data_IF_654728480354
#
_entry.id   IF_654728480354
#
_cell.length_a   1.000
_cell.length_b   1.000
_cell.length_c   1.000
_cell.angle_alpha   90.00
_cell.angle_beta   90.00
_cell.angle_gamma   90.00
#
_symmetry.space_group_name_H-M   'P 1'
#
loop_
_entity.id
_entity.type
_entity.pdbx_description
1 polymer ?
#
# COMPACT_ATOMS: atom_id res chain seq x y z
N UNK A 1 -15.81 -11.64 -11.46
CA UNK A 1 -15.25 -10.19 -11.93
C UNK A 1 -14.69 -9.51 -10.38
N UNK A 2 -13.76 -8.53 -10.65
CA UNK A 2 -13.26 -8.10 -9.69
C UNK A 2 -14.37 -6.99 -8.91
N UNK A 3 -14.17 -7.25 -7.41
CA UNK A 3 -14.56 -6.03 -6.54
C UNK A 3 -14.24 -4.87 -6.05
N UNK A 4 -14.36 -3.64 -5.97
CA UNK A 4 -13.30 -2.91 -5.29
C UNK A 4 -13.75 -2.70 -3.65
N UNK A 5 -12.60 -2.88 -2.87
CA UNK A 5 -13.00 -3.10 -1.38
C UNK A 5 -11.93 -1.53 -0.82
N UNK A 6 -12.69 -1.27 0.36
CA UNK A 6 -11.79 0.11 1.31
C UNK A 6 -11.60 -0.61 2.49
N UNK A 7 -10.41 -0.51 3.67
CA UNK A 7 -10.19 -0.53 4.14
C UNK A 7 -9.32 0.30 4.82
N UNK A 8 -9.37 0.87 6.35
CA UNK A 8 -9.29 1.95 7.48
C UNK A 8 -8.30 1.29 8.35
N UNK A 9 -7.30 1.78 8.53
CA UNK A 9 -6.36 1.93 9.50
C UNK A 9 -6.32 3.26 10.09
N UNK A 10 -6.68 3.17 11.94
CA UNK A 10 -5.98 4.33 12.35
C UNK A 10 -4.92 3.57 12.57
N UNK A 11 -3.59 5.12 12.68
CA UNK A 11 -2.07 5.01 13.26
C UNK A 11 -2.08 5.73 14.38
N UNK A 12 -0.96 5.65 15.34
CA UNK A 12 -0.54 6.23 15.96
C UNK A 12 -0.52 7.39 15.53
N UNK A 13 -0.46 8.24 16.11
CA UNK A 13 0.39 9.95 15.90
C UNK A 13 1.96 9.96 15.41
N UNK A 14 2.09 10.15 13.93
CA UNK A 14 3.65 10.08 13.87
C UNK A 14 3.85 11.42 12.46
N UNK A 15 5.66 11.77 11.77
CA UNK A 15 5.43 12.17 11.18
C UNK A 15 5.18 12.24 10.18
N UNK A 16 4.34 12.56 9.55
CA UNK A 16 3.71 12.65 7.86
C UNK A 16 4.49 12.16 7.10
N UNK A 17 6.47 12.52 7.04
CA UNK A 17 7.16 12.49 6.09
C UNK A 17 7.92 10.94 6.09
N UNK A 18 7.22 10.05 7.54
CA UNK A 18 7.79 8.71 7.90
C UNK A 18 6.99 8.15 7.39
N UNK A 19 5.44 7.89 7.39
CA UNK A 19 4.08 7.61 6.36
C UNK A 19 3.90 7.86 5.16
N UNK A 20 4.54 8.60 4.70
CA UNK A 20 4.68 9.04 3.27
C UNK A 20 5.88 8.11 2.47
N UNK A 21 6.93 8.41 3.36
CA UNK A 21 8.16 7.90 3.02
C UNK A 21 8.08 5.84 2.49
N UNK A 22 7.34 5.46 3.92
CA UNK A 22 6.90 4.10 3.86
C UNK A 22 5.83 3.51 2.90
N UNK A 23 5.12 4.17 2.33
CA UNK A 23 4.51 4.61 1.00
C UNK A 23 4.54 4.53 -0.01
N UNK A 24 5.48 5.39 -0.74
CA UNK A 24 5.79 6.55 -1.80
C UNK A 24 7.48 5.54 -2.36
N UNK A 25 8.25 5.44 -1.34
CA UNK A 25 9.71 5.26 -1.86
C UNK A 25 10.28 3.74 -2.17
N UNK A 26 10.98 3.18 -2.86
CA UNK A 26 11.02 2.12 -2.80
C UNK A 26 11.69 1.47 -1.33
N UNK A 27 12.78 2.47 -0.73
CA UNK A 27 13.07 1.79 0.05
C UNK A 27 12.18 1.81 1.47
N UNK A 28 11.20 2.84 1.51
CA UNK A 28 9.85 2.71 2.19
C UNK A 28 8.94 1.61 2.36
N UNK A 29 8.81 1.33 1.11
CA UNK A 29 8.13 0.00 0.75
C UNK A 29 8.33 -1.33 1.32
N UNK A 30 9.86 -1.65 0.86
CA UNK A 30 10.80 -2.54 1.33
C UNK A 30 10.84 -2.79 2.85
N UNK A 31 10.46 -1.76 3.32
CA UNK A 31 10.53 -1.91 5.09
C UNK A 31 9.36 -3.08 5.45
N UNK A 32 8.11 -3.04 4.89
CA UNK A 32 7.14 -3.62 5.30
C UNK A 32 6.08 -4.25 4.24
N UNK A 33 6.20 -3.67 3.26
CA UNK A 33 5.27 -4.37 2.06
C UNK A 33 6.01 -5.41 1.39
N UNK A 34 6.49 -6.17 1.13
CA UNK A 34 7.42 -6.71 0.06
C UNK A 34 8.96 -7.07 0.41
N UNK A 35 9.73 -8.07 0.23
CA UNK A 35 11.35 -7.86 0.83
C UNK A 35 12.17 -7.23 0.26
N UNK A 36 11.96 -7.22 -1.20
CA UNK A 36 12.95 -5.60 -1.85
C UNK A 36 11.70 -5.45 -2.92
N UNK A 37 12.10 -4.45 -3.42
CA UNK A 37 11.53 -2.94 -4.34
C UNK A 37 12.73 -1.94 -4.78
N UNK A 38 11.96 -2.12 -6.07
CA UNK A 38 12.86 -1.45 -7.04
C UNK A 38 12.11 -0.61 -8.09
N UNK A 39 12.34 0.36 -8.49
CA UNK A 39 11.79 0.91 -9.58
C UNK A 39 12.88 1.75 -10.98
N UNK A 40 12.03 1.71 -12.00
CA UNK A 40 12.37 2.19 -12.89
C UNK A 40 11.73 3.09 -13.86
N UNK A 41 11.94 4.61 -13.46
CA UNK A 41 10.47 5.46 -13.98
C UNK A 41 9.31 5.00 -13.14
N UNK A 42 8.50 4.86 -13.55
CA UNK A 42 6.72 4.36 -13.00
C UNK A 42 6.55 2.61 -12.69
N UNK A 43 8.06 2.48 -13.38
CA UNK A 43 7.57 0.51 -12.98
C UNK A 43 8.05 0.16 -11.42
N UNK A 44 7.59 -0.07 -10.71
CA UNK A 44 8.07 -1.36 -9.58
C UNK A 44 8.07 -2.14 -9.86
N UNK A 45 9.18 -3.16 -9.24
CA UNK A 45 8.83 -4.61 -9.22
C UNK A 45 9.25 -4.80 -7.64
N UNK A 46 8.58 -5.67 -7.11
CA UNK A 46 8.21 -6.24 -5.50
C UNK A 46 8.91 -7.36 -5.73
N UNK A 47 9.91 -8.44 -4.81
CA UNK A 47 10.19 -9.53 -4.60
C UNK A 47 9.43 -10.08 -3.28
N UNK A 48 9.15 -11.22 -3.26
CA UNK A 48 8.52 -11.59 -1.50
C UNK A 48 9.67 -13.21 -1.98
N UNK A 49 10.44 -13.53 -0.36
CA UNK A 49 10.96 -14.39 -1.15
C UNK A 49 12.27 -14.43 -1.79
N UNK A 50 12.72 -15.77 -2.55
CA UNK A 50 13.47 -15.77 -3.62
C UNK A 50 12.91 -15.31 -4.95
N UNK A 51 11.70 -15.90 -5.08
CA UNK A 51 11.30 -16.10 -6.31
C UNK A 51 10.20 -15.53 -6.74
N UNK A 52 9.44 -15.13 -5.82
CA UNK A 52 8.02 -14.02 -6.23
C UNK A 52 8.38 -12.92 -6.80
N UNK A 53 8.30 -12.17 -8.27
CA UNK A 53 8.73 -11.02 -8.30
C UNK A 53 7.46 -11.15 -9.02
N UNK A 54 6.94 -9.58 -8.80
CA UNK A 54 5.68 -8.94 -9.16
C UNK A 54 5.98 -7.46 -9.59
N UNK A 55 5.28 -7.03 -10.58
CA UNK A 55 5.56 -5.83 -10.94
C UNK A 55 4.32 -4.95 -11.05
N UNK A 56 4.08 -3.96 -10.71
CA UNK A 56 2.89 -2.74 -11.01
C UNK A 56 3.51 -1.29 -11.82
N UNK A 57 2.70 -0.72 -12.19
CA UNK A 57 2.53 0.99 -12.70
C UNK A 57 2.09 1.70 -11.64
N UNK A 58 3.48 2.98 -11.16
CA UNK A 58 2.38 3.89 -10.69
C UNK A 58 2.01 4.85 -11.29
N UNK A 59 0.12 4.55 -11.46
CA UNK A 59 -0.40 5.46 -12.61
C UNK A 59 -1.03 6.45 -11.88
N UNK A 60 -0.73 7.06 -10.55
CA UNK A 60 -1.24 8.19 -9.81
C UNK A 60 -0.40 8.03 -8.52
N UNK A 61 -0.48 9.14 -8.03
CA UNK A 61 0.13 10.15 -7.12
C UNK A 61 -0.20 11.44 -6.75
N UNK A 62 0.11 11.54 -5.53
CA UNK A 62 -0.04 13.04 -4.83
C UNK A 62 0.77 13.09 -3.49
N UNK A 63 1.82 13.85 -3.81
CA UNK A 63 2.84 14.21 -3.09
C UNK A 63 2.20 14.41 -1.14
N UNK A 64 2.19 13.94 -0.64
CA UNK A 64 1.91 13.73 1.18
C UNK A 64 0.31 13.02 1.47
N UNK A 65 -0.07 12.86 0.36
CA UNK A 65 -1.48 11.98 -0.14
C UNK A 65 -1.34 10.40 -0.05
N UNK A 66 -1.61 10.28 -1.15
CA UNK A 66 -1.45 8.79 -1.76
C UNK A 66 -0.61 8.23 -3.09
N UNK A 67 -0.44 6.83 -3.53
CA UNK A 67 0.07 6.30 -4.32
C UNK A 67 -1.02 5.21 -4.88
N UNK A 68 -1.14 5.65 -6.17
CA UNK A 68 -2.12 4.29 -6.46
C UNK A 68 -0.99 3.61 -7.38
N UNK A 69 -1.20 2.08 -8.02
CA UNK A 69 -0.89 1.08 -8.86
C UNK A 69 -1.93 0.01 -9.20
N UNK A 70 -1.37 -0.01 -10.43
CA UNK A 70 -1.88 -1.24 -11.23
C UNK A 70 -0.66 -2.08 -11.24
N UNK A 71 -1.38 -3.86 -11.12
CA UNK A 71 -0.32 -4.89 -10.97
C UNK A 71 -0.15 -5.07 -12.57
N UNK A 72 0.93 -5.24 -13.47
CA UNK A 72 0.34 -5.37 -14.66
C UNK A 72 0.28 -6.58 -15.07
N UNK A 73 -0.15 -7.67 -14.44
CA UNK A 73 -1.06 -9.08 -14.97
C UNK A 73 -2.30 -8.63 -14.56
N UNK A 74 -2.86 -7.91 -13.68
CA UNK A 74 -4.40 -7.65 -13.42
C UNK A 74 -5.26 -6.76 -14.78
N UNK A 75 -6.18 -7.14 -14.39
CA UNK A 75 -7.41 -6.15 -15.65
C UNK A 75 -7.02 -5.01 -15.64
N UNK A 76 -7.44 -3.91 -16.59
CA UNK A 76 -6.73 -2.69 -16.83
C UNK A 76 -7.12 -1.69 -15.94
N UNK A 77 -8.61 -1.89 -15.82
CA UNK A 77 -9.66 -1.30 -14.61
C UNK A 77 -8.91 -0.88 -13.28
N UNK A 78 -8.15 -2.41 -12.63
CA UNK A 78 -8.00 -2.48 -11.23
C UNK A 78 -6.69 -2.21 -11.25
N UNK A 79 -6.48 -1.68 -9.25
CA UNK A 79 -5.76 -0.85 -8.64
C UNK A 79 -5.39 -0.96 -7.41
N UNK A 80 -4.54 -0.93 -6.40
CA UNK A 80 -4.33 -0.31 -4.87
C UNK A 80 -3.56 0.55 -5.06
N UNK A 81 -4.46 1.16 -3.74
CA UNK A 81 -3.85 2.78 -3.63
C UNK A 81 -3.57 2.45 -2.17
N UNK A 82 -3.24 3.55 -1.85
CA UNK A 82 -2.69 3.53 -0.62
C UNK A 82 -2.74 4.99 0.15
N UNK A 83 -4.05 5.57 0.87
CA UNK A 83 -3.95 6.97 0.85
C UNK A 83 -4.09 7.28 2.50
N UNK A 84 -3.20 8.25 2.38
CA UNK A 84 -3.45 8.98 3.95
C UNK A 84 -3.83 9.82 4.68
N UNK A 85 -4.73 9.83 5.37
CA UNK A 85 -5.83 11.03 6.01
C UNK A 85 -4.85 11.62 7.08
N UNK A 86 -4.76 13.10 7.27
CA UNK A 86 -4.31 13.12 8.56
C UNK A 86 -5.58 14.28 8.90
N UNK A 87 -5.54 13.89 10.89
CA UNK A 87 -6.98 14.80 11.30
C UNK A 87 -6.48 15.66 12.28
N UNK A 88 -6.43 17.23 12.02
CA UNK A 88 -6.06 18.03 12.82
C UNK A 88 -6.85 18.65 14.23
N UNK A 89 -8.02 17.65 14.09
CA UNK A 89 -8.52 17.76 15.66
C UNK A 89 -7.53 16.68 16.91
N UNK A 90 -7.61 15.53 16.33
CA UNK A 90 -6.50 14.39 17.26
C UNK A 90 -5.28 14.59 17.01
N UNK A 91 -4.94 14.86 15.63
CA UNK A 91 -3.57 14.65 15.29
C UNK A 91 -2.54 13.26 14.66
N UNK A 92 -3.75 12.93 14.49
CA UNK A 92 -4.36 11.58 14.53
C UNK A 92 -4.12 11.07 12.63
N UNK A 93 -3.47 9.82 12.14
CA UNK A 93 -3.10 9.28 10.78
C UNK A 93 -4.39 8.31 10.32
N UNK A 94 -4.99 7.77 9.56
CA UNK A 94 -5.48 7.09 9.36
C UNK A 94 -5.14 6.74 7.58
N UNK A 95 -4.89 5.49 7.56
CA UNK A 95 -4.39 4.87 6.27
C UNK A 95 -5.34 4.18 5.64
N UNK A 96 -5.83 4.59 4.22
CA UNK A 96 -6.81 4.08 3.77
C UNK A 96 -6.33 2.74 2.64
N UNK A 97 -6.65 1.84 2.56
CA UNK A 97 -6.75 0.95 1.35
C UNK A 97 -7.42 0.75 0.16
N UNK A 98 -7.32 1.09 -0.75
CA UNK A 98 -8.24 0.26 -1.97
C UNK A 98 -7.67 -0.79 -2.99
N UNK A 99 -8.26 -1.80 -2.78
CA UNK A 99 -8.20 -2.89 -3.80
C UNK A 99 -9.24 -3.42 -4.52
N UNK A 100 -8.52 -4.66 -5.53
CA UNK A 100 -10.03 -5.07 -5.73
C UNK A 100 -9.74 -6.73 -5.63
N UNK A 101 -10.79 -7.67 -5.41
CA UNK A 101 -10.82 -8.66 -4.53
C UNK A 101 -11.74 -9.56 -5.78
N UNK A 102 -11.62 -11.09 -6.12
CA UNK A 102 -12.39 -11.52 -6.36
C UNK A 102 -13.69 -11.91 -6.06
N UNK A 103 -15.09 -12.71 -6.46
CA UNK A 103 -16.19 -12.45 -5.67
C UNK A 103 -15.80 -13.82 -4.64
N UNK A 104 -15.89 -13.60 -3.38
CA UNK A 104 -16.25 -14.57 -2.36
C UNK A 104 -14.65 -14.39 -2.06
N UNK A 105 -13.05 -13.39 -2.11
CA UNK A 105 -12.07 -13.75 -1.57
C UNK A 105 -11.59 -12.46 -0.95
N UNK A 106 -12.97 -11.54 -0.86
CA UNK A 106 -12.62 -10.37 0.12
C UNK A 106 -12.01 -10.28 1.69
N UNK A 107 -12.63 -11.43 2.20
CA UNK A 107 -11.92 -11.67 3.79
C UNK A 107 -10.49 -11.80 3.65
N UNK A 108 -10.27 -13.04 2.31
CA UNK A 108 -8.95 -13.01 2.72
C UNK A 108 -7.76 -12.18 1.99
N UNK A 109 -8.33 -11.10 1.20
CA UNK A 109 -7.35 -10.24 0.86
C UNK A 109 -7.95 -8.99 2.14
N UNK A 110 -8.12 -9.02 2.60
CA UNK A 110 -8.51 -8.21 3.96
C UNK A 110 -7.62 -8.70 5.04
N UNK A 111 -7.42 -9.89 5.08
CA UNK A 111 -6.70 -10.39 6.01
C UNK A 111 -5.27 -10.06 5.19
N UNK A 112 -5.08 -10.26 3.73
CA UNK A 112 -3.25 -10.05 3.52
C UNK A 112 -3.06 -8.86 4.00
N UNK A 113 -4.01 -7.64 3.84
CA UNK A 113 -3.54 -5.97 4.22
C UNK A 113 -3.57 -6.09 5.17
N UNK A 114 -4.09 -6.64 6.55
CA UNK A 114 -4.18 -6.83 7.98
C UNK A 114 -2.61 -7.20 8.43
N UNK A 115 -1.97 -8.36 7.83
CA UNK A 115 -0.88 -8.86 8.11
C UNK A 115 -0.30 -7.88 8.05
N UNK A 116 -0.22 -7.30 6.38
CA UNK A 116 0.95 -6.15 5.80
C UNK A 116 1.22 -4.77 6.63
N UNK A 117 0.01 -4.16 7.58
CA UNK A 117 -0.28 -3.48 8.34
C UNK A 117 0.35 -3.59 9.54
N UNK A 118 0.01 -4.71 10.03
CA UNK A 118 0.88 -4.81 11.27
C UNK A 118 2.45 -4.96 11.31
N UNK A 119 2.73 -5.05 9.96
CA UNK A 119 4.16 -4.79 9.72
C UNK A 119 4.94 -3.54 9.79
N UNK A 120 3.87 -2.89 8.96
CA UNK A 120 4.19 -1.39 8.63
C UNK A 120 4.14 -0.26 10.50
N UNK A 121 2.91 -1.11 10.91
CA UNK A 121 2.96 -0.56 12.38
C UNK A 121 4.38 -0.67 13.41
N UNK A 122 4.67 -2.10 12.91
CA UNK A 122 6.27 -2.52 13.36
C UNK A 122 6.86 -1.80 13.37
N UNK A 123 7.42 -1.40 11.93
CA UNK A 123 8.76 -0.85 11.60
C UNK A 123 8.67 0.73 11.52
N UNK A 124 7.37 1.43 11.51
CA UNK A 124 7.79 2.72 11.49
C UNK A 124 6.75 3.14 13.06
N UNK A 125 6.30 2.49 13.78
CA UNK A 125 6.60 2.21 15.07
C UNK A 125 4.74 3.41 15.01
N UNK A 126 3.97 3.31 14.52
CA UNK A 126 2.34 3.36 14.07
C UNK A 126 1.64 2.73 14.39
#
# INVERSE_FOLDING_TARGET
MKKKIKIEYPLKPASGHILWNAISTPAGLQRWFADNVTRDGKMFSFRWGKTEIRTAELINSRTDSFVRFHWTYEEPRTFFELKIYYIELTNDHTLEITDFAEDGEEDDLTNLWDSQIEELRRVCGV
#
